data_IF_937216848989
#
_entry.id   IF_937216848989
#
_cell.length_a   1.000
_cell.length_b   1.000
_cell.length_c   1.000
_cell.angle_alpha   90.00
_cell.angle_beta   90.00
_cell.angle_gamma   90.00
#
_symmetry.space_group_name_H-M   'P 1'
#
loop_
_entity.id
_entity.type
_entity.pdbx_description
1 polymer ?
#
# COMPACT_ATOMS: atom_id res chain seq x y z
N UNK A 1 -17.50 0.69 16.19
CA UNK A 1 -16.02 0.39 15.16
C UNK A 1 -15.04 1.33 15.50
N UNK A 2 -14.31 1.56 16.65
CA UNK A 2 -12.98 2.29 16.75
C UNK A 2 -12.55 2.29 15.91
N UNK A 3 -11.95 3.15 14.88
CA UNK A 3 -10.19 3.59 14.02
C UNK A 3 -9.42 4.33 14.79
N UNK A 4 -8.48 3.69 15.03
CA UNK A 4 -7.31 4.09 15.85
C UNK A 4 -6.16 4.43 14.51
N UNK A 5 -6.16 5.73 14.91
CA UNK A 5 -4.76 6.41 13.86
C UNK A 5 -3.74 6.23 14.25
N UNK A 6 -2.43 5.92 13.90
CA UNK A 6 -1.48 6.47 14.43
C UNK A 6 -0.57 7.38 13.40
N UNK A 7 -0.22 8.29 13.67
CA UNK A 7 0.68 9.66 12.79
C UNK A 7 2.18 8.69 12.71
N UNK A 8 2.87 8.81 11.63
CA UNK A 8 4.25 8.73 11.28
C UNK A 8 4.93 10.01 10.60
N UNK A 9 5.51 9.86 11.26
CA UNK A 9 5.99 11.74 10.84
C UNK A 9 6.43 12.37 9.56
N UNK A 10 5.88 11.16 8.06
CA UNK A 10 6.13 11.83 7.06
C UNK A 10 4.77 11.30 6.21
N UNK A 11 3.85 12.32 6.24
CA UNK A 11 2.75 12.46 5.88
C UNK A 11 1.72 10.42 5.64
N UNK A 12 2.25 9.61 6.69
CA UNK A 12 1.53 8.40 6.56
C UNK A 12 0.77 8.33 7.62
N UNK A 13 -0.58 8.41 7.02
CA UNK A 13 -1.78 7.69 8.07
C UNK A 13 -1.73 6.30 8.10
N UNK A 14 -1.37 5.44 9.13
CA UNK A 14 -2.16 4.36 9.45
C UNK A 14 -3.38 4.44 10.12
N UNK A 15 -4.39 3.43 9.86
CA UNK A 15 -5.55 3.13 10.02
C UNK A 15 -5.79 1.68 10.62
N UNK A 16 -6.53 1.39 11.66
CA UNK A 16 -6.45 0.26 12.18
C UNK A 16 -8.03 0.04 12.16
N UNK A 17 -8.52 -1.07 11.91
CA UNK A 17 -9.99 -1.61 12.08
C UNK A 17 -10.02 -3.19 12.52
N UNK A 18 -10.81 -3.76 13.27
CA UNK A 18 -11.31 -4.70 13.85
C UNK A 18 -12.40 -5.01 13.18
N UNK A 19 -12.50 -6.20 12.65
CA UNK A 19 -13.90 -6.66 12.40
C UNK A 19 -14.00 -8.55 12.32
N UNK A 20 -13.57 -8.58 11.54
CA UNK A 20 -13.41 -10.20 11.56
C UNK A 20 -11.85 -10.52 10.95
N UNK A 21 -11.02 -9.50 10.93
CA UNK A 21 -9.66 -9.31 10.79
C UNK A 21 -8.74 -8.09 11.04
N UNK A 22 -7.97 -8.00 11.26
CA UNK A 22 -6.97 -6.95 10.75
C UNK A 22 -6.75 -5.82 9.88
N UNK A 23 -7.41 -4.88 9.50
CA UNK A 23 -7.57 -4.50 8.75
C UNK A 23 -6.35 -2.98 9.05
N UNK A 24 -5.34 -2.66 8.06
CA UNK A 24 -4.16 -1.77 7.97
C UNK A 24 -4.06 -1.14 6.69
N UNK A 25 -4.27 0.25 6.58
CA UNK A 25 -4.21 1.11 5.31
C UNK A 25 -3.74 2.19 5.85
N UNK A 26 -2.19 1.97 4.61
CA UNK A 26 -0.95 2.85 4.86
C UNK A 26 -1.41 3.77 3.59
N UNK A 27 -1.10 5.20 3.81
CA UNK A 27 -1.80 5.83 2.75
C UNK A 27 0.28 7.17 2.82
N UNK A 28 0.81 7.48 1.32
CA UNK A 28 1.23 9.16 1.39
C UNK A 28 0.74 9.28 0.45
N UNK A 29 1.32 10.61 0.71
CA UNK A 29 1.11 11.55 -0.49
C UNK A 29 2.09 12.05 -1.08
N UNK A 30 3.10 11.12 -1.59
CA UNK A 30 4.19 11.55 -2.87
C UNK A 30 3.63 11.49 -3.80
N UNK A 31 4.61 11.48 -5.00
CA UNK A 31 4.30 11.71 -6.12
C UNK A 31 3.25 10.54 -7.41
N UNK A 32 3.03 9.88 -6.26
CA UNK A 32 2.19 8.31 -6.90
C UNK A 32 3.13 7.75 -7.77
N UNK A 33 2.84 6.41 -8.11
CA UNK A 33 3.18 4.93 -9.01
C UNK A 33 3.24 5.36 -10.35
N UNK A 34 2.35 6.38 -10.40
CA UNK A 34 2.02 6.88 -12.06
C UNK A 34 3.17 7.83 -12.36
N UNK A 35 3.65 8.85 -11.82
CA UNK A 35 4.14 10.05 -12.03
C UNK A 35 5.65 9.27 -11.84
N UNK A 36 5.83 8.23 -10.94
CA UNK A 36 7.33 7.75 -11.01
C UNK A 36 7.51 6.45 -12.24
N UNK A 37 6.48 6.22 -12.40
CA UNK A 37 6.57 5.37 -13.66
C UNK A 37 7.16 5.88 -14.81
N UNK A 38 6.16 7.16 -14.75
CA UNK A 38 6.43 8.19 -16.31
C UNK A 38 7.94 8.72 -15.96
N UNK A 39 8.25 8.97 -14.97
CA UNK A 39 9.80 9.45 -14.91
C UNK A 39 11.08 8.59 -15.06
N UNK A 40 10.55 7.09 -14.59
CA UNK A 40 11.02 5.87 -14.77
C UNK A 40 11.41 5.31 -16.16
N UNK A 41 9.89 5.75 -16.88
CA UNK A 41 10.59 5.68 -18.30
C UNK A 41 11.58 6.55 -19.15
N UNK A 42 11.82 7.60 -18.65
CA UNK A 42 12.71 8.75 -18.79
C UNK A 42 13.82 8.76 -18.50
N UNK A 43 14.32 8.09 -17.41
CA UNK A 43 15.48 7.72 -16.87
C UNK A 43 15.99 6.36 -17.40
N UNK A 44 17.33 5.78 -17.37
CA UNK A 44 17.94 5.06 -18.01
C UNK A 44 18.01 3.95 -17.05
N UNK A 45 17.83 3.74 -15.43
CA UNK A 45 17.77 3.36 -14.26
C UNK A 45 16.36 2.55 -13.88
N UNK A 46 16.18 1.32 -14.61
CA UNK A 46 14.97 -0.05 -14.70
C UNK A 46 14.92 -0.42 -13.32
N UNK A 47 14.85 0.21 -11.84
CA UNK A 47 14.83 -0.32 -10.95
C UNK A 47 13.50 -0.59 -10.46
N UNK A 48 12.73 -2.11 -11.08
CA UNK A 48 11.81 -2.48 -10.55
C UNK A 48 11.42 -2.24 -9.16
N UNK A 49 9.89 -1.80 -9.03
CA UNK A 49 9.73 -1.64 -7.58
C UNK A 49 10.04 -3.42 -6.72
N UNK A 50 10.90 -3.47 -6.41
CA UNK A 50 11.37 -4.72 -5.56
C UNK A 50 10.78 -5.03 -4.41
N UNK A 51 10.64 -4.03 -3.32
CA UNK A 51 9.81 -4.23 -2.51
C UNK A 51 8.89 -4.70 -2.48
N UNK A 52 7.58 -4.22 -3.35
CA UNK A 52 6.55 -4.69 -3.85
C UNK A 52 6.57 -6.10 -4.37
N UNK A 53 7.56 -6.05 -4.70
CA UNK A 53 7.65 -7.90 -5.46
C UNK A 53 7.76 -8.63 -3.81
N UNK A 54 8.72 -8.54 -3.13
CA UNK A 54 9.15 -8.93 -2.63
C UNK A 54 8.29 -9.46 -1.31
N UNK A 55 7.65 -8.24 -1.27
CA UNK A 55 6.49 -8.02 0.23
C UNK A 55 4.99 -8.96 -0.26
N UNK A 56 4.76 -8.92 -1.73
CA UNK A 56 3.85 -9.84 -2.82
C UNK A 56 4.20 -11.60 -2.58
N UNK A 57 5.46 -11.66 -2.69
CA UNK A 57 6.04 -13.47 -2.84
C UNK A 57 5.44 -13.66 -0.95
N UNK A 58 6.13 -12.30 -0.33
CA UNK A 58 6.29 -13.53 1.22
C UNK A 58 5.00 -13.23 1.96
N UNK A 59 3.72 -12.46 0.98
CA UNK A 59 2.36 -13.03 1.71
C UNK A 59 2.02 -13.97 1.07
N UNK A 60 1.76 -14.24 -0.51
CA UNK A 60 1.39 -15.54 -1.02
C UNK A 60 1.87 -16.42 0.29
N UNK A 61 3.39 -16.77 0.52
CA UNK A 61 3.68 -17.95 1.35
C UNK A 61 2.98 -17.21 2.54
N UNK A 62 2.87 -16.69 3.25
CA UNK A 62 1.89 -16.54 4.66
C UNK A 62 0.97 -17.09 4.23
N UNK A 63 0.11 -16.89 3.06
CA UNK A 63 -1.18 -17.66 3.23
C UNK A 63 -1.45 -19.44 3.04
N UNK A 64 0.36 -19.80 2.32
CA UNK A 64 0.07 -21.29 2.06
C UNK A 64 0.45 -21.69 3.20
N UNK A 65 1.05 -20.95 4.53
CA UNK A 65 1.86 -21.48 5.66
C UNK A 65 0.76 -21.98 6.31
N UNK A 66 0.34 -20.57 6.27
CA UNK A 66 -0.96 -20.51 8.03
C UNK A 66 -2.51 -21.11 7.07
N UNK A 67 -2.83 -21.32 5.64
CA UNK A 67 -4.42 -21.26 5.09
C UNK A 67 -5.03 -20.11 5.61
N UNK A 68 -4.26 -18.80 5.85
CA UNK A 68 -5.02 -17.10 5.77
C UNK A 68 -5.43 -16.90 4.23
N UNK A 69 -5.83 -16.00 4.59
CA UNK A 69 -6.53 -14.98 2.99
C UNK A 69 -5.89 -13.40 3.38
N UNK A 70 -4.87 -13.12 3.41
CA UNK A 70 -4.33 -12.13 4.07
C UNK A 70 -4.14 -11.09 2.10
N UNK A 71 -4.63 -10.64 2.16
CA UNK A 71 -5.31 -9.51 0.98
C UNK A 71 -4.35 -8.25 0.76
N UNK A 72 -3.07 -7.84 0.28
CA UNK A 72 -3.51 -6.00 -0.22
C UNK A 72 -3.83 -5.96 -1.41
N UNK A 73 -3.96 -4.75 -1.29
CA UNK A 73 -4.64 -3.87 -2.21
C UNK A 73 -4.08 -2.62 -2.62
N UNK A 74 -3.53 -1.82 -3.52
CA UNK A 74 -3.03 -0.56 -3.73
C UNK A 74 -3.80 0.44 -5.05
N UNK A 75 -4.26 1.60 -4.29
CA UNK A 75 -4.72 2.29 -4.87
C UNK A 75 -3.84 3.66 -5.34
N UNK A 76 -4.00 4.15 -6.48
CA UNK A 76 -3.15 5.51 -6.76
C UNK A 76 -4.19 6.80 -6.39
N UNK A 77 -4.25 7.24 -5.89
CA UNK A 77 -4.84 8.86 -5.21
C UNK A 77 -4.64 9.83 -6.51
N UNK A 78 -5.64 10.30 -6.69
CA UNK A 78 -5.73 11.71 -7.74
C UNK A 78 -6.41 12.79 -6.44
N UNK A 79 -5.94 14.17 -6.83
CA UNK A 79 -6.91 15.23 -6.25
C UNK A 79 -8.14 15.23 -7.31
N UNK A 80 -8.52 16.37 -7.17
CA UNK A 80 -10.14 17.05 -7.94
C UNK A 80 -9.80 17.25 -9.28
N UNK A 81 -8.57 17.74 -9.34
CA UNK A 81 -8.36 18.21 -10.96
C UNK A 81 -7.40 16.84 -11.73
N UNK A 82 -7.45 15.60 -11.49
CA UNK A 82 -7.19 14.40 -11.54
C UNK A 82 -5.28 14.19 -11.59
N UNK A 83 -5.19 14.80 -10.78
CA UNK A 83 -2.98 15.20 -10.81
C UNK A 83 -2.81 13.81 -9.43
N UNK A 84 -1.89 13.10 -9.63
CA UNK A 84 -1.51 11.70 -8.56
C UNK A 84 -1.35 12.83 -7.66
N UNK A 85 -1.80 12.35 -6.81
CA UNK A 85 -2.37 12.47 -5.34
C UNK A 85 -1.51 11.76 -3.90
N UNK A 86 -0.45 10.29 -4.63
CA UNK A 86 0.02 9.61 -3.29
C UNK A 86 -0.48 8.39 -3.66
N UNK A 87 -0.18 7.46 -2.94
CA UNK A 87 -0.70 5.70 -3.20
C UNK A 87 -1.28 5.32 -1.39
N UNK A 88 -2.37 4.67 -1.86
CA UNK A 88 -2.67 3.87 -0.62
C UNK A 88 -2.73 2.49 -0.79
N UNK A 89 -2.48 2.02 0.06
CA UNK A 89 -1.97 0.15 0.32
C UNK A 89 -2.83 0.12 1.16
N UNK A 90 -3.83 -1.04 1.37
CA UNK A 90 -4.91 -1.57 2.37
C UNK A 90 -3.90 -2.61 2.25
N UNK A 91 -4.27 -3.49 3.23
CA UNK A 91 -3.50 -4.40 3.90
C UNK A 91 -4.72 -5.03 5.00
N UNK A 92 -5.30 -6.53 4.94
CA UNK A 92 -6.24 -7.06 5.70
C UNK A 92 -5.93 -8.27 5.76
N UNK A 93 -6.04 -8.75 7.37
CA UNK A 93 -5.36 -9.79 7.59
C UNK A 93 -6.57 -10.63 8.33
N UNK A 94 -7.15 -12.03 7.99
CA UNK A 94 -7.92 -12.44 8.80
C UNK A 94 -7.27 -13.03 10.00
N UNK A 95 -8.21 -12.88 11.54
CA UNK A 95 -7.87 -13.59 12.82
C UNK A 95 -8.45 -14.37 12.74
#
# INVERSE_FOLDING_TARGET
MQVVAAQVEVATVIQFALSLGLGLTITDDGIGRYRAAELKSKSATRHKSFGMKVTSERIQLINQLYQSHTRVQVHDLADQQGKAAGTEVVITIPI
#
